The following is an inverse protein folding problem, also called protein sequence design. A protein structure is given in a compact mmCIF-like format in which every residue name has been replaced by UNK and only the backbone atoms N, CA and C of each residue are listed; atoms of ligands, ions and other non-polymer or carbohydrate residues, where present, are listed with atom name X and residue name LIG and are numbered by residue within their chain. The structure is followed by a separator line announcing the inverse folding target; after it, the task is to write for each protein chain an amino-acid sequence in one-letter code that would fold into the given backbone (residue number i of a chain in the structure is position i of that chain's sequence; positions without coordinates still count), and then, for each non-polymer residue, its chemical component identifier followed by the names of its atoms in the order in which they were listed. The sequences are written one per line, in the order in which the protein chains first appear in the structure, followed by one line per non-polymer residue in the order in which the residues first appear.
data_IF_589367294269
#
_entry.id   IF_589367294269
#
_cell.length_a   1.000
_cell.length_b   1.000
_cell.length_c   1.000
_cell.angle_alpha   90.00
_cell.angle_beta   90.00
_cell.angle_gamma   90.00
#
_symmetry.space_group_name_H-M   'P 1'
#
loop_
_entity.id
_entity.type
_entity.pdbx_description
1 polymer ?
#
# COMPACT_ATOMS: atom_id res chain seq x y z
N UNK A 1 -12.59 5.14 -18.38
CA UNK A 1 -13.15 6.34 -19.02
C UNK A 1 -13.02 7.81 -18.27
N UNK A 2 -12.56 8.74 -18.32
CA UNK A 2 -12.68 10.13 -17.56
C UNK A 2 -14.03 9.97 -16.92
N UNK A 3 -13.94 11.13 -15.71
CA UNK A 3 -15.05 11.55 -15.26
C UNK A 3 -15.62 12.98 -15.64
N UNK A 4 -16.69 13.48 -15.21
CA UNK A 4 -17.06 14.86 -16.01
C UNK A 4 -16.05 15.38 -15.67
N UNK A 5 -15.49 15.81 -14.37
CA UNK A 5 -14.91 16.87 -14.35
C UNK A 5 -13.30 16.58 -14.86
N UNK A 6 -13.07 15.56 -15.93
CA UNK A 6 -11.98 15.32 -16.85
C UNK A 6 -10.89 14.36 -15.48
N UNK A 7 -11.72 14.25 -14.48
CA UNK A 7 -10.64 13.38 -13.48
C UNK A 7 -10.28 12.12 -13.80
N UNK A 8 -9.21 11.55 -13.34
CA UNK A 8 -9.03 9.84 -13.50
C UNK A 8 -9.06 9.33 -12.06
N UNK A 9 -8.93 8.05 -12.16
CA UNK A 9 -8.88 7.23 -10.65
C UNK A 9 -7.39 6.46 -11.44
N UNK A 10 -6.14 6.38 -10.42
CA UNK A 10 -5.19 5.67 -10.53
C UNK A 10 -4.95 4.61 -9.71
N UNK A 11 -4.51 3.21 -9.91
CA UNK A 11 -4.88 2.28 -9.06
C UNK A 11 -3.34 1.51 -8.67
N UNK A 12 -2.80 1.94 -6.93
CA UNK A 12 -1.15 1.28 -6.92
C UNK A 12 -1.33 0.03 -6.22
N UNK A 13 -0.35 -0.99 -6.90
CA UNK A 13 -1.03 -2.14 -5.95
C UNK A 13 0.44 -2.58 -5.52
N UNK A 14 0.40 -3.38 -4.36
CA UNK A 14 1.85 -4.06 -4.27
C UNK A 14 1.20 -5.47 -5.12
N UNK A 15 2.18 -6.54 -5.29
CA UNK A 15 2.00 -7.98 -5.65
C UNK A 15 1.57 -8.92 -5.52
N UNK A 16 2.84 -8.97 -4.28
CA UNK A 16 2.90 -10.05 -3.45
C UNK A 16 1.94 -10.37 -2.08
N UNK A 17 1.17 -10.93 -2.15
CA UNK A 17 0.22 -11.37 -0.61
C UNK A 17 -1.20 -10.23 -0.87
N UNK A 18 -0.73 -8.71 -1.54
CA UNK A 18 -1.83 -8.15 -1.96
C UNK A 18 -3.14 -8.35 -3.26
N UNK A 19 -2.05 -8.76 -4.26
CA UNK A 19 -2.67 -8.68 -5.61
C UNK A 19 -2.88 -10.41 -6.32
N UNK A 20 -1.69 -10.73 -6.19
CA UNK A 20 -1.33 -12.30 -6.26
C UNK A 20 -0.88 -13.05 -4.97
N UNK A 21 -1.29 -14.48 -4.63
CA UNK A 21 -0.71 -15.12 -3.94
C UNK A 21 -0.10 -16.54 -4.71
N UNK A 22 1.60 -15.97 -5.11
CA UNK A 22 1.97 -16.99 -5.90
C UNK A 22 2.98 -17.99 -5.58
N UNK A 23 2.97 -19.26 -5.71
CA UNK A 23 4.33 -20.42 -5.12
C UNK A 23 5.63 -20.05 -5.59
N UNK A 24 6.25 -18.90 -5.48
CA UNK A 24 7.54 -18.28 -5.71
C UNK A 24 8.29 -18.28 -4.80
N UNK A 25 9.33 -18.99 -3.85
CA UNK A 25 9.40 -19.44 -2.49
C UNK A 25 11.10 -18.35 -2.23
N UNK A 26 11.01 -18.47 -1.45
CA UNK A 26 12.47 -18.04 -0.54
C UNK A 26 13.26 -19.10 0.28
N UNK A 27 14.53 -18.95 0.09
CA UNK A 27 15.54 -20.28 0.42
C UNK A 27 16.37 -19.58 2.13
N UNK A 28 15.77 -19.77 2.61
CA UNK A 28 16.53 -19.00 4.20
C UNK A 28 17.94 -20.02 4.33
N UNK A 29 18.82 -19.39 4.87
CA UNK A 29 20.15 -20.61 4.62
C UNK A 29 20.18 -20.59 6.63
N UNK A 30 20.56 -22.11 6.46
CA UNK A 30 20.81 -22.59 7.85
C UNK A 30 22.81 -22.74 8.63
N UNK A 31 22.96 -21.50 9.19
CA UNK A 31 24.40 -21.93 9.27
C UNK A 31 24.86 -22.69 9.86
N UNK A 32 24.28 -23.42 11.11
CA UNK A 32 24.99 -24.28 11.53
C UNK A 32 25.16 -26.36 10.83
N UNK A 33 23.87 -25.78 10.37
CA UNK A 33 23.48 -27.28 9.45
C UNK A 33 23.56 -27.44 8.16
N UNK A 34 24.26 -26.21 7.46
CA UNK A 34 24.01 -25.64 5.96
C UNK A 34 23.39 -26.23 5.20
N UNK A 35 22.22 -25.91 5.62
CA UNK A 35 20.85 -26.52 4.67
C UNK A 35 20.27 -25.49 4.08
N UNK A 36 19.22 -25.08 3.33
CA UNK A 36 18.30 -24.26 2.80
C UNK A 36 17.13 -24.47 2.98
N UNK A 37 16.26 -23.85 3.40
CA UNK A 37 14.76 -23.99 3.88
C UNK A 37 13.65 -23.17 2.73
N UNK A 38 12.72 -23.83 2.02
CA UNK A 38 11.94 -22.74 1.24
C UNK A 38 11.01 -22.34 1.91
N UNK A 39 10.77 -21.30 1.75
CA UNK A 39 9.82 -20.80 2.54
C UNK A 39 8.95 -19.73 1.63
N UNK A 40 7.47 -19.33 1.68
CA UNK A 40 6.85 -18.58 0.76
C UNK A 40 7.08 -16.95 1.40
N UNK A 41 6.31 -15.91 0.84
CA UNK A 41 6.75 -14.45 1.31
C UNK A 41 5.78 -14.07 2.33
N UNK A 42 4.68 -14.69 2.97
CA UNK A 42 3.69 -14.45 4.08
C UNK A 42 4.45 -15.37 4.93
N UNK A 43 4.87 -16.40 4.93
CA UNK A 43 6.40 -17.00 6.15
C UNK A 43 7.41 -16.38 6.17
N UNK A 44 7.87 -15.55 4.97
CA UNK A 44 9.09 -14.75 5.38
C UNK A 44 8.79 -13.30 6.38
N UNK A 45 7.60 -13.05 5.76
CA UNK A 45 7.00 -11.59 6.81
C UNK A 45 7.12 -12.10 8.24
N UNK A 46 6.45 -13.27 8.44
CA UNK A 46 6.63 -13.56 9.78
C UNK A 46 7.74 -13.96 10.68
N UNK A 47 8.61 -14.19 10.28
CA UNK A 47 10.19 -14.31 10.68
C UNK A 47 10.94 -13.94 10.71
N UNK A 48 10.91 -12.85 9.60
CA UNK A 48 12.51 -12.36 9.35
C UNK A 48 12.82 -11.03 10.27
N UNK A 49 12.09 -11.18 11.30
CA UNK A 49 12.27 -9.81 12.36
C UNK A 49 13.39 -10.90 13.83
N UNK A 50 13.00 -12.60 13.45
CA UNK A 50 13.81 -13.24 14.12
C UNK A 50 14.87 -13.75 14.05
N UNK A 51 15.24 -13.88 12.36
CA UNK A 51 16.27 -14.29 11.78
C UNK A 51 17.72 -14.05 12.89
N UNK A 52 18.82 -14.48 12.34
CA UNK A 52 19.92 -14.19 13.50
C UNK A 52 19.57 -14.10 15.26
N UNK A 53 18.56 -13.84 15.49
CA UNK A 53 18.35 -13.66 16.73
C UNK A 53 17.87 -15.03 18.14
N UNK A 54 18.40 -15.04 19.26
CA UNK A 54 18.15 -15.64 19.94
C UNK A 54 16.85 -16.62 19.96
N UNK A 55 16.87 -17.74 19.83
CA UNK A 55 15.28 -18.62 19.63
C UNK A 55 15.20 -19.68 18.43
N UNK A 56 14.24 -20.36 17.90
CA UNK A 56 14.22 -21.06 17.13
C UNK A 56 15.08 -20.61 15.66
N UNK A 57 14.81 -19.25 15.24
CA UNK A 57 15.68 -18.97 13.99
C UNK A 57 16.81 -18.35 14.26
N UNK A 58 17.96 -18.33 15.50
CA UNK A 58 18.91 -18.32 15.35
C UNK A 58 19.90 -18.81 14.52
N UNK A 59 20.20 -19.78 14.11
CA UNK A 59 21.23 -20.14 12.86
C UNK A 59 20.40 -19.79 11.64
N UNK A 60 19.61 -19.16 11.47
CA UNK A 60 19.10 -18.86 9.60
C UNK A 60 19.16 -17.47 9.51
N UNK A 61 19.31 -17.26 7.96
CA UNK A 61 19.92 -15.95 7.54
C UNK A 61 19.61 -16.09 6.33
N UNK A 62 19.58 -14.70 5.85
CA UNK A 62 19.35 -14.30 4.73
C UNK A 62 20.57 -14.17 3.96
N UNK A 63 20.52 -14.46 2.37
CA UNK A 63 21.95 -14.32 1.69
C UNK A 63 21.42 -14.00 0.24
N UNK A 64 22.55 -13.46 -0.48
CA UNK A 64 22.46 -12.85 -1.64
C UNK A 64 21.53 -13.64 -2.59
N UNK A 65 21.05 -14.88 -2.25
CA UNK A 65 20.28 -16.24 -3.19
C UNK A 65 19.14 -16.39 -2.63
N UNK A 66 19.12 -15.49 -1.53
CA UNK A 66 17.23 -15.92 -0.61
C UNK A 66 15.90 -15.41 -1.40
N UNK A 67 16.34 -14.55 -2.08
CA UNK A 67 15.79 -13.96 -3.23
C UNK A 67 15.67 -14.34 -5.15
N UNK A 68 16.67 -15.21 -4.93
CA UNK A 68 16.56 -15.89 -6.46
C UNK A 68 15.20 -16.04 -7.24
N UNK A 69 14.62 -16.93 -7.07
CA UNK A 69 13.40 -16.75 -7.59
C UNK A 69 12.25 -15.64 -7.75
N UNK A 70 12.92 -14.24 -6.86
CA UNK A 70 12.32 -13.10 -6.78
C UNK A 70 12.80 -12.21 -8.14
N UNK A 71 13.22 -12.70 -8.74
CA UNK A 71 14.45 -11.77 -9.92
C UNK A 71 14.73 -13.21 -11.45
N UNK A 72 14.74 -12.03 -12.65
CA UNK A 72 15.14 -12.34 -13.99
C UNK A 72 16.25 -13.40 -13.71
N UNK A 73 15.94 -14.02 -14.38
CA UNK A 73 17.35 -15.29 -14.94
C UNK A 73 17.94 -14.98 -16.25
N UNK A 74 19.29 -14.32 -15.96
CA UNK A 74 19.61 -13.67 -17.43
C UNK A 74 19.44 -14.93 -18.48
N UNK A 75 19.30 -14.00 -19.95
CA UNK A 75 19.23 -15.11 -21.12
C UNK A 75 18.15 -15.84 -21.22
N UNK A 76 16.95 -15.61 -20.63
CA UNK A 76 16.05 -16.12 -20.16
C UNK A 76 14.73 -15.43 -20.47
N UNK A 77 13.78 -15.53 -21.65
CA UNK A 77 12.60 -14.96 -22.23
C UNK A 77 11.62 -14.39 -21.27
N UNK A 78 11.11 -12.84 -20.86
CA UNK A 78 10.52 -12.68 -20.00
C UNK A 78 9.10 -13.70 -19.61
N UNK A 79 8.47 -14.31 -20.72
CA UNK A 79 7.54 -15.75 -20.35
C UNK A 79 7.78 -16.71 -19.72
N UNK A 80 9.13 -16.86 -19.52
CA UNK A 80 9.49 -17.89 -19.17
C UNK A 80 10.40 -17.49 -17.99
N UNK A 81 10.46 -16.39 -17.44
CA UNK A 81 11.03 -16.10 -16.33
C UNK A 81 10.05 -16.65 -15.53
N UNK A 82 10.53 -16.95 -14.01
CA UNK A 82 9.68 -17.57 -12.44
C UNK A 82 8.99 -16.77 -12.38
N UNK A 83 8.91 -15.31 -12.31
CA UNK A 83 7.15 -15.07 -11.72
C UNK A 83 5.83 -15.52 -13.07
N UNK A 84 6.57 -15.26 -13.80
CA UNK A 84 5.17 -15.64 -15.46
C UNK A 84 4.99 -17.19 -15.01
N UNK A 85 6.12 -18.17 -15.02
CA UNK A 85 5.74 -19.72 -14.59
C UNK A 85 4.64 -19.46 -13.51
N UNK A 86 5.25 -18.99 -12.42
CA UNK A 86 4.47 -19.18 -10.90
C UNK A 86 3.03 -18.48 -11.31
N UNK A 87 2.95 -17.53 -11.87
CA UNK A 87 1.56 -16.73 -12.01
C UNK A 87 0.52 -18.22 -12.61
N UNK A 88 1.34 -18.66 -14.03
CA UNK A 88 0.89 -19.83 -14.73
C UNK A 88 0.05 -20.63 -13.40
N UNK A 89 1.19 -21.34 -12.73
CA UNK A 89 1.32 -22.66 -12.16
C UNK A 89 -0.19 -22.08 -10.99
N UNK A 90 -0.07 -20.90 -10.31
CA UNK A 90 -0.55 -20.46 -9.47
C UNK A 90 -2.65 -20.41 -9.84
N UNK A 91 -2.89 -20.08 -10.92
CA UNK A 91 -3.68 -19.98 -11.90
C UNK A 91 -4.31 -21.78 -12.31
N UNK A 92 -3.11 -22.46 -12.53
CA UNK A 92 -3.71 -24.01 -12.64
C UNK A 92 -3.84 -24.70 -11.72
N UNK A 93 -3.30 -23.95 -10.73
CA UNK A 93 -3.79 -25.15 -9.88
C UNK A 93 -4.61 -25.63 -8.41
N UNK A 94 -6.01 -24.44 -9.38
CA UNK A 94 -7.21 -24.48 -9.02
C UNK A 94 -7.19 -23.80 -7.36
N UNK A 95 -6.33 -23.73 -6.78
CA UNK A 95 -6.16 -23.01 -5.37
C UNK A 95 -6.57 -21.25 -5.81
N UNK A 96 -6.93 -20.96 -4.28
CA UNK A 96 -6.96 -19.76 -4.15
C UNK A 96 -5.44 -18.65 -4.84
N UNK A 97 -5.60 -18.13 -5.83
CA UNK A 97 -3.86 -17.46 -6.21
C UNK A 97 -4.60 -15.98 -6.12
N UNK A 98 -5.71 -15.45 -6.08
CA UNK A 98 -6.44 -13.73 -6.31
C UNK A 98 -6.27 -13.68 -4.87
N UNK A 99 -5.33 -12.21 -4.66
CA UNK A 99 -5.13 -11.84 -3.77
C UNK A 99 -6.42 -10.49 -3.33
N UNK A 100 -6.57 -10.11 -1.95
CA UNK A 100 -7.58 -9.08 -1.67
C UNK A 100 -7.76 -7.99 -2.29
N UNK A 101 -6.52 -7.52 -3.13
CA UNK A 101 -6.65 -6.22 -4.28
C UNK A 101 -7.30 -6.99 -5.58
N UNK A 102 -7.04 -8.28 -6.20
CA UNK A 102 -7.46 -8.84 -7.15
C UNK A 102 -8.83 -7.96 -7.97
N UNK A 103 -9.97 -7.94 -7.33
CA UNK A 103 -10.68 -7.31 -7.63
C UNK A 103 -11.12 -5.45 -8.23
N UNK A 104 -9.78 -4.52 -7.58
CA UNK A 104 -9.37 -3.72 -8.13
C UNK A 104 -8.82 -3.53 -9.20
N UNK A 105 -7.73 -4.76 -9.63
CA UNK A 105 -7.10 -5.11 -10.86
C UNK A 105 -7.74 -5.13 -11.94
N UNK A 106 -9.21 -5.96 -11.55
CA UNK A 106 -10.35 -6.27 -12.62
C UNK A 106 -11.07 -5.10 -12.57
N UNK A 107 -11.35 -4.22 -12.23
CA UNK A 107 -12.15 -3.35 -12.69
C UNK A 107 -11.34 -2.30 -13.06
N UNK A 108 -9.77 -1.84 -12.55
CA UNK A 108 -8.88 -0.97 -13.62
C UNK A 108 -8.98 -1.82 -14.67
N UNK A 109 -8.56 -2.63 -15.36
CA UNK A 109 -8.67 -3.61 -16.78
C UNK A 109 -9.97 -3.05 -17.25
N UNK A 110 -11.14 -3.51 -16.89
CA UNK A 110 -12.36 -3.00 -17.51
C UNK A 110 -12.49 -1.62 -17.80
N UNK A 111 -12.48 -0.92 -17.09
CA UNK A 111 -12.50 0.50 -17.10
C UNK A 111 -11.54 1.46 -17.66
N UNK A 112 -10.10 0.89 -18.31
CA UNK A 112 -9.28 1.44 -18.53
C UNK A 112 -8.73 2.53 -17.35
N UNK A 113 -8.41 2.35 -16.46
CA UNK A 113 -7.88 2.83 -14.95
C UNK A 113 -6.28 2.69 -15.30
N UNK A 114 -6.02 3.77 -15.05
CA UNK A 114 -3.94 3.83 -15.44
C UNK A 114 -3.95 2.75 -14.13
N UNK A 115 -2.79 2.34 -14.12
CA UNK A 115 -2.24 1.21 -13.01
C UNK A 115 -0.22 1.50 -12.43
N UNK A 116 -0.07 1.51 -11.33
CA UNK A 116 1.36 1.26 -11.46
C UNK A 116 1.28 -0.34 -9.88
N UNK A 117 2.44 -0.85 -10.73
CA UNK A 117 3.09 -1.83 -9.03
C UNK A 117 4.34 -1.54 -8.54
N UNK A 118 3.80 -1.60 -7.37
CA UNK A 118 5.30 -0.90 -6.38
C UNK A 118 5.88 -2.26 -5.66
N UNK A 119 6.29 -3.10 -5.53
CA UNK A 119 6.24 -4.56 -5.07
C UNK A 119 8.29 -4.79 -4.60
N UNK A 120 8.16 -5.44 -4.09
CA UNK A 120 9.76 -5.81 -3.25
C UNK A 120 10.76 -7.11 -4.25
N UNK A 121 9.90 -7.43 -5.20
CA UNK A 121 10.67 -8.02 -6.25
C UNK A 121 11.50 -7.10 -6.80
N UNK A 122 12.52 -8.10 -7.81
CA UNK A 122 13.61 -7.67 -8.54
C UNK A 122 13.18 -7.96 -10.22
N UNK A 123 12.47 -8.48 -10.35
CA UNK A 123 11.94 -8.51 -11.91
C UNK A 123 11.90 -7.88 -13.23
N UNK A 124 12.31 -8.01 -13.98
CA UNK A 124 12.28 -6.54 -14.69
C UNK A 124 11.01 -5.80 -14.96
N UNK A 125 10.45 -4.69 -15.20
CA UNK A 125 9.91 -4.23 -15.52
C UNK A 125 8.31 -4.73 -16.80
N UNK A 126 9.26 -5.71 -17.50
CA UNK A 126 8.79 -6.03 -18.67
C UNK A 126 8.36 -7.70 -18.51
N UNK A 127 9.08 -8.43 -17.34
CA UNK A 127 8.60 -9.49 -17.12
C UNK A 127 7.51 -9.21 -15.98
N UNK A 128 6.96 -8.31 -15.21
CA UNK A 128 5.55 -7.79 -14.87
C UNK A 128 4.71 -7.57 -15.98
N UNK A 129 5.19 -6.78 -16.78
CA UNK A 129 4.50 -6.33 -18.01
C UNK A 129 3.59 -7.60 -18.91
N UNK A 130 4.57 -8.67 -18.84
CA UNK A 130 4.22 -10.15 -19.66
C UNK A 130 3.45 -11.05 -18.95
N UNK A 131 3.63 -10.64 -17.82
CA UNK A 131 2.49 -11.48 -16.68
C UNK A 131 0.87 -11.21 -16.57
N UNK A 132 0.91 -9.64 -17.00
CA UNK A 132 -0.12 -9.40 -16.51
C UNK A 132 -0.77 -9.43 -17.99
N UNK A 133 -0.06 -9.63 -19.49
CA UNK A 133 -0.65 -9.90 -20.57
C UNK A 133 -0.89 -11.42 -20.71
N UNK A 134 -0.12 -12.12 -20.00
CA UNK A 134 -0.49 -13.75 -19.71
C UNK A 134 -1.87 -13.70 -19.04
N UNK A 135 -2.43 -13.04 -17.47
CA UNK A 135 -3.55 -12.70 -17.31
C UNK A 135 -5.02 -12.49 -18.21
N UNK A 136 -4.51 -11.57 -19.28
CA UNK A 136 -5.44 -11.30 -20.44
C UNK A 136 -5.59 -12.43 -21.31
N UNK A 137 -4.46 -12.56 -22.03
CA UNK A 137 -4.84 -14.39 -22.48
C UNK A 137 -5.20 -15.13 -21.86
N UNK A 138 -5.60 -15.36 -20.64
CA UNK A 138 -6.44 -16.53 -20.01
C UNK A 138 -7.51 -16.38 -19.35
N UNK A 139 -8.16 -14.85 -19.89
CA UNK A 139 -9.61 -14.45 -19.74
C UNK A 139 -9.60 -13.77 -18.50
N UNK A 140 -8.57 -13.80 -17.38
CA UNK A 140 -8.41 -13.04 -16.77
C UNK A 140 -8.87 -11.83 -16.06
N UNK A 141 -8.42 -10.91 -17.11
CA UNK A 141 -8.54 -9.74 -17.08
C UNK A 141 -8.86 -9.63 -18.64
N UNK A 142 -9.69 -8.07 -18.99
CA UNK A 142 -10.16 -7.92 -20.11
C UNK A 142 -9.56 -7.24 -21.05
N UNK A 143 -8.47 -6.79 -20.23
CA UNK A 143 -7.50 -5.90 -21.00
C UNK A 143 -6.23 -5.81 -20.09
N UNK A 144 -4.84 -5.86 -20.99
CA UNK A 144 -3.81 -4.77 -19.78
C UNK A 144 -4.38 -3.39 -19.25
N UNK A 145 -4.44 -3.09 -18.64
CA UNK A 145 -4.63 -1.43 -17.95
C UNK A 145 -3.94 -0.44 -18.68
N UNK A 146 -3.82 0.80 -18.86
CA UNK A 146 -2.58 1.74 -18.84
C UNK A 146 -1.53 1.73 -17.88
N UNK A 147 -0.38 1.55 -17.91
CA UNK A 147 0.81 1.32 -16.94
C UNK A 147 1.37 2.75 -16.97
N UNK A 148 1.49 3.68 -15.43
CA UNK A 148 1.90 4.91 -15.14
C UNK A 148 3.59 4.04 -14.74
N UNK A 149 3.81 3.35 -14.36
CA UNK A 149 4.70 2.52 -13.57
C UNK A 149 5.10 1.24 -12.99
N UNK A 150 6.03 0.32 -13.46
CA UNK A 150 6.24 -0.60 -12.56
C UNK A 150 7.52 -0.98 -12.24
N UNK A 151 7.51 -0.80 -10.34
CA UNK A 151 8.60 -0.76 -9.60
C UNK A 151 8.90 -2.09 -9.01
N UNK A 152 9.61 -3.04 -9.29
CA UNK A 152 10.50 -3.85 -9.12
C UNK A 152 11.53 -3.40 -7.95
N UNK A 153 11.23 -2.78 -6.71
CA UNK A 153 11.99 -1.72 -6.22
C UNK A 153 13.61 -2.48 -5.79
N UNK A 154 13.72 -3.74 -5.90
CA UNK A 154 15.23 -4.85 -5.54
C UNK A 154 15.73 -4.45 -7.12
N UNK A 155 15.09 -4.46 -7.92
CA UNK A 155 15.59 -4.35 -9.46
C UNK A 155 16.45 -3.26 -9.65
N UNK A 156 17.45 -3.65 -9.69
CA UNK A 156 18.83 -2.82 -10.15
C UNK A 156 18.56 -1.05 -11.12
N UNK A 157 18.24 -1.80 -12.14
CA UNK A 157 17.22 -0.92 -13.71
C UNK A 157 16.67 0.27 -12.45
N UNK A 158 15.35 -0.59 -11.72
CA UNK A 158 14.22 0.33 -11.61
C UNK A 158 14.81 1.29 -10.43
N UNK A 159 15.83 0.88 -9.85
CA UNK A 159 16.81 1.88 -8.54
C UNK A 159 17.31 3.00 -9.26
N UNK A 160 17.81 2.13 -10.48
CA UNK A 160 18.89 3.49 -11.31
C UNK A 160 17.48 4.80 -11.66
N UNK A 161 16.44 3.85 -12.26
CA UNK A 161 15.76 4.70 -12.84
C UNK A 161 14.63 5.56 -11.83
N UNK A 162 14.74 5.57 -10.68
CA UNK A 162 14.35 6.35 -9.45
C UNK A 162 15.57 7.17 -8.71
N UNK A 163 16.37 6.97 -9.47
CA UNK A 163 17.65 7.76 -8.87
C UNK A 163 17.78 7.59 -7.33
N UNK A 164 17.77 6.28 -7.29
CA UNK A 164 18.71 5.34 -5.93
C UNK A 164 19.71 5.21 -5.84
N UNK A 165 20.70 6.15 -5.07
CA UNK A 165 21.98 5.95 -4.81
C UNK A 165 22.87 5.77 -3.95
N UNK A 166 21.95 5.45 -2.53
CA UNK A 166 22.23 5.24 -1.30
C UNK A 166 22.36 3.89 -1.15
N UNK A 167 23.03 2.73 -1.20
CA UNK A 167 23.30 1.35 -1.28
C UNK A 167 22.40 0.68 -0.21
N UNK A 168 22.25 1.08 0.94
CA UNK A 168 21.37 1.38 2.69
C UNK A 168 19.92 1.76 2.32
N UNK A 169 19.77 2.15 1.62
CA UNK A 169 18.61 2.77 1.77
C UNK A 169 17.62 1.43 1.55
N UNK A 170 16.34 1.24 2.02
CA UNK A 170 15.57 0.10 2.53
C UNK A 170 14.30 -0.12 1.45
N UNK A 171 14.21 -1.20 1.56
CA UNK A 171 13.00 -1.36 0.42
C UNK A 171 11.89 -0.70 0.90
N UNK A 172 10.88 -0.56 1.75
CA UNK A 172 10.20 0.18 2.55
C UNK A 172 10.59 1.99 1.81
N UNK A 173 11.74 2.58 2.13
CA UNK A 173 12.32 3.76 1.73
C UNK A 173 12.11 4.13 -0.23
N UNK A 174 12.51 3.02 -0.48
CA UNK A 174 12.26 2.97 -1.70
C UNK A 174 11.12 3.12 -2.34
N UNK A 175 10.31 1.89 -2.07
CA UNK A 175 8.83 1.89 -2.16
C UNK A 175 8.09 3.21 -2.45
N UNK A 176 8.55 4.16 -0.78
CA UNK A 176 7.72 5.07 -1.03
C UNK A 176 8.07 6.28 -1.89
N UNK A 177 9.76 6.16 -2.77
CA UNK A 177 9.90 7.04 -3.34
C UNK A 177 9.20 6.49 -4.92
N UNK A 178 9.13 5.15 -4.94
CA UNK A 178 8.63 4.66 -6.10
C UNK A 178 6.89 5.32 -6.34
N UNK A 179 6.23 5.39 -5.38
CA UNK A 179 4.59 5.77 -5.12
C UNK A 179 4.44 7.14 -5.56
N UNK A 180 5.51 7.83 -5.05
CA UNK A 180 5.68 9.68 -5.18
C UNK A 180 5.98 9.59 -6.99
N UNK A 181 6.75 9.11 -7.24
CA UNK A 181 6.95 8.67 -8.84
C UNK A 181 6.10 8.46 -9.70
N UNK A 182 5.11 7.47 -9.08
CA UNK A 182 3.96 6.94 -10.11
C UNK A 182 2.65 8.14 -9.96
N UNK A 183 2.80 8.69 -8.65
CA UNK A 183 1.60 10.38 -9.18
C UNK A 183 2.21 10.95 -9.98
N UNK A 184 3.71 11.25 -9.75
CA UNK A 184 4.09 12.31 -11.35
C UNK A 184 3.90 12.14 -11.98
N UNK A 185 4.26 10.79 -12.50
CA UNK A 185 4.18 10.26 -14.07
C UNK A 185 2.69 9.75 -14.48
N UNK A 186 1.79 9.66 -13.26
CA UNK A 186 0.37 9.98 -13.46
C UNK A 186 -0.07 11.74 -13.74
N UNK A 187 0.83 12.38 -13.46
CA UNK A 187 0.31 13.82 -13.40
C UNK A 187 0.87 14.36 -15.17
N UNK A 188 2.65 13.97 -15.29
CA UNK A 188 2.90 14.41 -16.85
C UNK A 188 1.94 13.71 -17.36
N UNK A 189 1.72 12.70 -17.54
CA UNK A 189 1.02 11.40 -18.92
C UNK A 189 -0.52 12.26 -18.90
N UNK A 190 -1.13 12.10 -17.78
CA UNK A 190 -2.43 12.80 -17.91
C UNK A 190 -3.02 14.26 -17.86
N UNK A 191 -1.86 15.02 -17.92
CA UNK A 191 -2.40 16.63 -17.06
C UNK A 191 -2.32 16.43 -16.16
N UNK A 192 -1.83 18.05 -15.34
CA UNK A 192 -1.91 18.07 -13.59
C UNK A 192 -2.95 18.56 -14.09
N UNK A 193 -4.03 19.24 -14.53
CA UNK A 193 -5.22 20.29 -14.23
C UNK A 193 -6.21 19.30 -13.36
N UNK A 194 -6.66 18.51 -13.66
CA UNK A 194 -7.73 17.84 -13.71
C UNK A 194 -7.59 17.65 -11.84
N UNK A 195 -8.72 17.08 -11.37
CA UNK A 195 -8.77 16.80 -9.87
C UNK A 195 -8.40 15.20 -9.68
N UNK A 196 -7.62 14.49 -9.68
CA UNK A 196 -7.08 13.03 -9.89
C UNK A 196 -6.89 12.36 -8.65
N UNK A 197 -7.79 11.20 -8.85
CA UNK A 197 -7.63 10.79 -7.55
C UNK A 197 -6.35 9.35 -7.59
N UNK A 198 -5.62 9.30 -6.73
CA UNK A 198 -4.50 8.03 -6.33
C UNK A 198 -4.75 7.23 -5.50
N UNK A 199 -4.74 6.18 -5.67
CA UNK A 199 -4.88 5.08 -4.55
C UNK A 199 -4.16 4.06 -4.68
N UNK A 200 -3.23 3.43 -3.43
CA UNK A 200 -2.60 2.33 -3.05
C UNK A 200 -3.33 1.35 -2.07
N UNK A 201 -2.97 0.24 -2.23
CA UNK A 201 -3.71 -1.14 -2.04
C UNK A 201 -2.71 -1.97 -1.42
N UNK A 202 -2.53 -2.19 -0.23
CA UNK A 202 -1.90 -3.44 0.35
C UNK A 202 -2.35 -4.11 1.78
N UNK A 203 -1.95 -5.41 1.68
CA UNK A 203 -2.57 -6.00 2.78
C UNK A 203 -1.52 -6.41 3.98
N UNK A 204 -0.72 -5.22 3.88
CA UNK A 204 0.36 -6.06 5.29
C UNK A 204 0.44 -4.05 6.10
N UNK A 205 0.10 -4.69 7.45
CA UNK A 205 -0.01 -2.89 8.10
C UNK A 205 1.59 -2.23 8.07
N UNK A 206 2.50 -2.74 7.70
CA UNK A 206 3.45 -1.84 7.21
C UNK A 206 3.76 -1.01 6.39
N UNK A 207 3.51 -2.07 5.65
CA UNK A 207 3.32 -1.59 4.04
C UNK A 207 2.09 -0.53 4.08
N UNK A 208 1.02 -0.65 4.72
CA UNK A 208 -0.25 0.25 4.42
C UNK A 208 0.35 1.52 5.26
N UNK A 209 0.56 1.55 6.48
CA UNK A 209 1.63 2.94 6.93
C UNK A 209 2.37 3.80 6.41
N UNK A 210 3.42 2.70 5.36
CA UNK A 210 4.02 3.29 4.20
C UNK A 210 3.94 4.19 3.09
N UNK A 211 2.40 3.53 2.82
CA UNK A 211 1.53 4.29 1.55
C UNK A 211 1.09 5.43 2.22
N UNK A 212 0.26 5.43 3.63
CA UNK A 212 0.35 6.22 4.01
C UNK A 212 1.38 7.57 4.27
N UNK A 213 1.84 7.32 4.62
CA UNK A 213 3.18 7.96 4.53
C UNK A 213 3.72 8.72 3.24
N UNK A 214 3.58 7.97 2.43
CA UNK A 214 3.92 8.57 0.49
C UNK A 214 3.00 9.52 0.19
N UNK A 215 1.44 8.69 0.75
CA UNK A 215 0.44 9.92 -0.20
C UNK A 215 0.38 10.84 0.50
N UNK A 216 0.72 10.93 1.83
CA UNK A 216 0.76 12.46 2.60
C UNK A 216 1.36 13.40 2.34
N UNK A 217 2.73 12.53 1.82
CA UNK A 217 3.50 13.82 1.18
C UNK A 217 3.22 14.16 -0.34
N UNK A 218 2.59 13.12 -0.96
CA UNK A 218 1.91 13.46 -2.23
C UNK A 218 0.86 14.89 -1.94
N UNK A 219 0.23 14.35 -0.60
CA UNK A 219 -0.98 15.80 -1.03
C UNK A 219 -0.53 17.02 -0.52
N UNK A 220 0.44 16.95 0.42
CA UNK A 220 1.38 18.25 0.88
C UNK A 220 1.69 18.87 -0.78
N UNK A 221 2.44 17.74 -1.56
CA UNK A 221 2.74 18.45 -3.01
C UNK A 221 1.55 18.97 -3.85
N UNK A 222 0.85 18.31 -3.62
CA UNK A 222 -0.45 18.34 -4.93
C UNK A 222 -1.98 18.39 -3.99
N UNK A 223 -2.16 19.68 -3.30
CA UNK A 223 -3.23 19.55 -2.33
C UNK A 223 -4.82 19.52 -2.86
N UNK A 224 -4.92 19.79 -4.49
CA UNK A 224 -6.04 19.41 -5.04
C UNK A 224 -6.18 18.25 -5.93
N UNK A 225 -5.39 17.21 -5.27
CA UNK A 225 -5.50 15.61 -5.85
C UNK A 225 -6.16 15.14 -4.75
N UNK A 226 -6.79 13.92 -5.05
CA UNK A 226 -7.34 12.95 -4.10
C UNK A 226 -6.33 11.94 -3.61
N UNK A 227 -6.02 11.29 -2.51
CA UNK A 227 -4.94 10.31 -2.08
C UNK A 227 -5.99 9.32 -1.23
N UNK A 228 -5.71 7.94 -1.64
CA UNK A 228 -5.97 6.91 -0.98
C UNK A 228 -5.21 6.07 -0.52
N UNK A 229 -5.46 5.19 0.36
CA UNK A 229 -4.78 4.15 0.97
C UNK A 229 -5.85 3.02 1.53
N UNK A 230 -6.07 1.61 0.66
CA UNK A 230 -7.07 0.69 0.70
C UNK A 230 -6.21 -0.60 1.23
N UNK A 231 -6.35 -0.41 2.54
CA UNK A 231 -5.94 -1.37 3.20
C UNK A 231 -6.64 -2.79 3.35
N UNK A 232 -6.52 -3.79 2.80
CA UNK A 232 -7.05 -4.89 2.48
C UNK A 232 -6.74 -5.97 2.86
N UNK A 233 -5.71 -5.81 4.55
CA UNK A 233 -5.70 -6.84 5.02
C UNK A 233 -7.02 -7.68 5.72
N UNK A 234 -6.99 -9.00 5.89
CA UNK A 234 -8.47 -10.20 6.29
C UNK A 234 -9.39 -9.98 6.69
N UNK A 235 -8.87 -8.87 7.89
CA UNK A 235 -10.16 -8.19 8.48
C UNK A 235 -10.92 -6.90 7.99
N UNK A 236 -10.25 -6.45 7.44
CA UNK A 236 -10.44 -5.23 7.27
C UNK A 236 -10.83 -4.15 5.87
N UNK A 237 -11.41 -4.04 4.75
CA UNK A 237 -11.51 -3.80 3.91
C UNK A 237 -11.75 -1.98 4.06
N UNK A 238 -10.46 -1.84 4.12
CA UNK A 238 -10.96 0.25 4.59
C UNK A 238 -10.44 1.01 3.57
N UNK A 239 -11.38 1.75 3.16
CA UNK A 239 -10.42 3.01 1.96
C UNK A 239 -10.53 4.39 3.04
N UNK A 240 -9.17 4.90 2.98
CA UNK A 240 -8.66 5.41 3.51
C UNK A 240 -8.54 6.93 3.16
N UNK A 241 -9.09 8.06 3.21
CA UNK A 241 -8.02 9.37 1.94
C UNK A 241 -7.53 10.39 3.43
N UNK A 242 -6.47 10.88 2.67
CA UNK A 242 -5.55 11.73 2.93
C UNK A 242 -5.89 13.27 3.29
N UNK A 243 -6.34 13.67 4.01
CA UNK A 243 -6.82 15.28 4.24
C UNK A 243 -5.21 16.18 4.69
N UNK A 244 -5.25 17.10 4.11
CA UNK A 244 -4.31 17.94 4.85
C UNK A 244 -4.20 18.27 6.11
N UNK A 245 -3.57 17.80 6.86
CA UNK A 245 -2.99 18.41 8.42
C UNK A 245 -4.41 19.63 8.73
N UNK A 246 -4.57 20.71 8.36
CA UNK A 246 -4.60 21.71 8.23
C UNK A 246 -6.48 21.11 8.40
N UNK A 247 -6.70 20.42 7.71
CA UNK A 247 -8.39 20.09 7.59
C UNK A 247 -8.48 18.86 8.88
N UNK A 248 -8.80 19.30 10.15
CA UNK A 248 -9.23 18.15 10.87
C UNK A 248 -10.61 17.42 10.71
N UNK A 249 -10.34 16.50 10.55
CA UNK A 249 -11.55 15.89 10.38
C UNK A 249 -12.68 16.17 11.22
N UNK A 250 -12.78 16.83 12.40
CA UNK A 250 -13.43 17.45 13.38
C UNK A 250 -13.76 18.92 12.87
N UNK A 251 -13.83 19.63 12.40
CA UNK A 251 -13.55 20.97 11.84
C UNK A 251 -15.07 20.92 11.78
N UNK A 252 -16.07 21.07 12.55
CA UNK A 252 -17.54 22.14 12.45
C UNK A 252 -17.78 22.87 11.22
N UNK A 253 -18.07 22.54 10.48
CA UNK A 253 -18.86 23.02 9.48
C UNK A 253 -19.87 24.43 10.19
N UNK A 254 -19.59 25.64 10.42
CA UNK A 254 -19.79 26.61 11.12
C UNK A 254 -19.27 26.75 12.52
N UNK A 255 -19.55 27.86 13.34
CA UNK A 255 -18.70 27.93 14.59
C UNK A 255 -19.52 27.83 15.20
N UNK A 256 -20.29 26.54 15.60
CA UNK A 256 -21.25 26.46 16.43
C UNK A 256 -20.82 25.37 17.31
N UNK A 257 -20.44 25.96 19.05
CA UNK A 257 -19.50 25.04 19.85
C UNK A 257 -20.31 23.86 19.92
N UNK A 258 -19.64 22.55 19.82
CA UNK A 258 -20.45 21.21 19.85
C UNK A 258 -20.88 20.87 21.13
N UNK A 259 -20.68 21.60 22.25
CA UNK A 259 -21.13 21.30 23.71
C UNK A 259 -21.58 22.82 24.02
N UNK A 260 -22.84 22.79 24.13
CA UNK A 260 -23.45 23.53 25.80
C UNK A 260 -23.35 23.34 26.87
N UNK A 261 -22.40 23.83 27.22
CA UNK A 261 -21.84 23.68 28.50
C UNK A 261 -23.18 25.08 29.37
N UNK A 262 -24.36 24.45 29.47
CA UNK A 262 -25.36 25.52 30.73
C UNK A 262 -25.21 24.28 31.77
N UNK A 263 -24.71 24.46 32.59
CA UNK A 263 -24.95 24.52 33.91
C UNK A 263 -25.84 25.67 34.49
N UNK A 264 -27.18 25.42 34.24
CA UNK A 264 -28.50 25.49 34.64
C UNK A 264 -27.84 25.73 36.59
N UNK A 265 -27.44 27.09 36.96
CA UNK A 265 -27.54 27.17 38.47
C UNK A 265 -28.83 26.88 39.04
N UNK A 266 -28.49 25.70 40.27
CA UNK A 266 -29.70 25.37 41.17
C UNK A 266 -30.64 26.64 41.38
N UNK A 267 -31.77 27.06 42.15
CA UNK A 267 -32.26 28.13 42.42
C UNK A 267 -31.67 28.75 43.79
N UNK A 268 -31.31 29.77 44.06
CA UNK A 268 -31.00 30.14 45.36
C UNK A 268 -31.86 30.24 46.26
N UNK A 269 -31.80 29.56 47.50
CA UNK A 269 -32.92 29.58 48.61
C UNK A 269 -33.00 30.97 48.82
N UNK A 270 -33.97 31.05 49.15
CA UNK A 270 -34.58 32.50 49.96
C UNK A 270 -33.79 33.26 51.32
N UNK A 271 -33.45 34.25 51.29
CA UNK A 271 -32.80 34.80 52.53
C UNK A 271 -34.28 35.11 53.51
N UNK A 272 -33.83 34.08 54.55
CA UNK A 272 -34.29 34.01 56.17
C UNK A 272 -33.57 34.38 57.17
N UNK A 273 -33.69 35.54 57.90
CA UNK A 273 -32.63 35.90 59.13
C UNK A 273 -32.93 37.40 59.01
N UNK A 274 -32.88 38.84 60.31
CA UNK A 274 -33.79 37.65 61.03
C UNK A 274 -34.39 38.86 61.92
N UNK A 275 -35.37 38.92 62.45
CA UNK A 275 -36.30 39.86 63.25
C UNK A 275 -35.31 40.13 64.69
N UNK A 276 -34.71 41.26 64.80
CA UNK A 276 -34.30 41.76 65.90
C UNK A 276 -35.30 42.45 66.74
N UNK A 277 -36.11 41.44 67.60
CA UNK A 277 -36.79 41.99 69.10
C UNK A 277 -36.11 41.85 70.09
N UNK A 278 -35.24 43.58 70.62
CA UNK A 278 -35.36 43.42 72.04
C UNK A 278 -36.75 44.14 72.48
N UNK A 279 -36.76 43.90 73.57
CA UNK A 279 -37.83 44.44 74.45
C UNK A 279 -38.06 45.37 75.37
N UNK A 280 -38.45 46.60 75.60
CA UNK A 280 -38.91 46.20 77.54
C UNK A 280 -39.73 47.61 77.39
N UNK A 281 -40.93 47.73 78.34
CA UNK A 281 -42.02 47.91 78.89
C UNK A 281 -43.08 48.99 78.76
#
# INVERSE_FOLDING_TARGET
MRAPDGSISFYFFDIDDNLLFLPTRLYLWNAETQQEMAISSGEFADVQGALGRSGNWHAWAVRPETFRDFRDQPGVAAIEQTFVRDLKAAVESGKTWQGPSWPLLVHAAANQRPIACVTARGHEPGTIEAGLAELVKLGLLAAVPPIVGLYAVSNPGVLKALGVTDPHMTVPSIKKIAIRDAVARGLVQYGAEPPHRFGMSDDDPNNVTLAISAMRDCKVKYPDKRFFVINTNREEFVKLEIFPMAHPVTAAATGAGLLRDDPRPPPSPMSAGAVLGHGAS
#
